data_IF_200955782546
#
_entry.id   IF_200955782546
#
_cell.length_a   1.000
_cell.length_b   1.000
_cell.length_c   1.000
_cell.angle_alpha   90.00
_cell.angle_beta   90.00
_cell.angle_gamma   90.00
#
_symmetry.space_group_name_H-M   'P 1'
#
loop_
_entity.id
_entity.type
_entity.pdbx_description
1 polymer ?
#
# COMPACT_ATOMS: atom_id res chain seq x y z
N UNK A 1 -23.07 23.63 14.59
CA UNK A 1 -22.62 22.11 15.48
C UNK A 1 -22.87 21.20 15.21
N UNK A 2 -22.25 19.93 14.62
CA UNK A 2 -22.57 18.64 14.69
C UNK A 2 -21.47 17.76 15.41
N UNK A 3 -22.77 17.15 16.35
CA UNK A 3 -22.29 16.50 17.69
C UNK A 3 -22.41 14.91 16.78
N UNK A 4 -21.01 14.70 16.26
CA UNK A 4 -20.58 13.43 15.78
C UNK A 4 -21.07 12.60 17.23
N UNK A 5 -22.25 12.05 17.12
CA UNK A 5 -22.19 10.64 18.18
C UNK A 5 -21.49 9.97 18.27
N UNK A 6 -21.46 9.48 19.81
CA UNK A 6 -20.53 8.31 20.19
C UNK A 6 -20.59 6.72 19.14
N UNK A 7 -21.63 6.53 18.13
CA UNK A 7 -21.98 5.90 16.89
C UNK A 7 -21.01 5.61 16.28
N UNK A 8 -20.30 6.35 15.82
CA UNK A 8 -19.06 6.32 14.65
C UNK A 8 -18.22 5.40 14.98
N UNK A 9 -17.84 4.86 16.60
CA UNK A 9 -16.87 3.68 16.75
C UNK A 9 -17.46 2.73 17.16
N UNK A 10 -18.47 2.36 17.18
CA UNK A 10 -19.31 0.94 17.63
C UNK A 10 -18.52 -0.63 16.77
N UNK A 11 -18.37 0.17 15.28
CA UNK A 11 -17.95 -0.64 14.03
C UNK A 11 -16.52 -0.74 14.32
N UNK A 12 -15.61 -0.19 14.69
CA UNK A 12 -14.23 -0.36 15.06
C UNK A 12 -13.46 -1.48 16.02
N UNK A 13 -12.64 -1.59 15.67
CA UNK A 13 -12.11 -2.76 16.89
C UNK A 13 -11.09 -2.12 17.38
N UNK A 14 -11.23 -1.31 18.74
CA UNK A 14 -9.95 -1.03 19.50
C UNK A 14 -8.93 -1.84 19.82
N UNK A 15 -7.82 -1.01 19.00
CA UNK A 15 -6.01 -1.69 19.73
C UNK A 15 -6.10 -0.98 20.95
N UNK A 16 -5.15 -1.32 21.92
CA UNK A 16 -4.38 -0.62 23.14
C UNK A 16 -3.47 0.58 22.37
N UNK A 17 -3.13 1.74 22.75
CA UNK A 17 -2.33 2.36 22.11
C UNK A 17 -1.09 1.41 22.56
N UNK A 18 -0.06 1.13 21.72
CA UNK A 18 1.17 0.73 21.97
C UNK A 18 1.63 1.27 22.99
N UNK A 19 2.09 0.90 23.96
CA UNK A 19 3.10 2.15 24.87
C UNK A 19 4.67 2.65 24.16
N UNK A 20 5.28 3.20 24.09
CA UNK A 20 5.88 3.98 23.37
C UNK A 20 7.39 3.46 23.42
N UNK A 21 7.44 2.30 23.30
CA UNK A 21 8.41 1.63 23.56
C UNK A 21 8.70 -0.15 23.11
N UNK A 22 8.04 -0.09 22.01
CA UNK A 22 9.03 -1.24 21.01
C UNK A 22 9.06 -0.99 19.48
N UNK A 23 9.45 0.52 19.12
CA UNK A 23 10.30 0.46 18.12
C UNK A 23 10.89 -0.57 17.80
N UNK A 24 11.15 -1.72 16.67
CA UNK A 24 11.77 -2.80 16.37
C UNK A 24 13.07 -2.23 15.34
N UNK A 25 14.14 -1.99 15.67
CA UNK A 25 15.01 -1.83 15.17
C UNK A 25 15.92 -3.21 14.29
N UNK A 26 15.37 -3.88 14.15
CA UNK A 26 15.69 -5.44 13.94
C UNK A 26 15.29 -6.02 12.54
N UNK A 27 14.57 -5.09 11.81
CA UNK A 27 14.03 -5.52 10.52
C UNK A 27 15.22 -5.65 9.37
N UNK A 28 15.32 -6.29 8.88
CA UNK A 28 16.84 -6.41 7.69
C UNK A 28 16.69 -5.42 6.66
N UNK A 29 17.52 -4.55 6.33
CA UNK A 29 17.91 -3.31 5.61
C UNK A 29 18.77 -4.05 4.22
N UNK A 30 18.06 -4.37 2.82
CA UNK A 30 18.60 -4.68 2.18
C UNK A 30 19.13 -3.23 1.26
N UNK A 31 20.54 -3.16 0.58
CA UNK A 31 20.38 -2.66 -0.22
C UNK A 31 20.91 -3.16 -1.21
N UNK A 32 20.57 -3.08 -2.77
CA UNK A 32 20.10 -3.81 -3.62
C UNK A 32 21.27 -3.67 -4.28
N UNK A 33 22.55 -2.87 -4.22
CA UNK A 33 23.92 -2.32 -5.23
C UNK A 33 24.65 -3.59 -4.05
N UNK A 34 24.17 -3.86 -3.35
CA UNK A 34 25.06 -5.02 -2.76
C UNK A 34 25.32 -6.09 -3.23
N UNK A 35 26.64 -6.66 -3.58
CA UNK A 35 26.20 -8.23 -5.05
C UNK A 35 26.38 -9.42 -3.94
N UNK A 36 25.94 -9.41 -2.25
CA UNK A 36 25.59 -10.65 -1.96
C UNK A 36 23.84 -10.29 -1.46
N UNK A 37 23.51 -9.01 -2.11
CA UNK A 37 21.70 -8.93 -1.82
C UNK A 37 21.03 -9.62 -1.99
N UNK A 38 21.06 -10.72 -2.58
CA UNK A 38 20.16 -11.95 -2.59
C UNK A 38 20.10 -12.73 -1.77
N UNK A 39 21.41 -13.20 -1.20
CA UNK A 39 21.65 -14.15 0.04
C UNK A 39 20.72 -13.39 1.04
N UNK A 40 21.25 -12.11 1.08
CA UNK A 40 20.24 -11.52 2.27
C UNK A 40 18.87 -10.96 2.06
N UNK A 41 18.41 -11.27 0.92
CA UNK A 41 16.81 -11.58 0.62
C UNK A 41 16.25 -12.65 1.21
N UNK A 42 16.89 -13.84 0.73
CA UNK A 42 16.81 -15.20 1.26
C UNK A 42 16.21 -15.38 2.82
N UNK A 43 17.80 -14.94 3.38
CA UNK A 43 17.53 -14.85 4.80
C UNK A 43 16.25 -13.84 5.49
N UNK A 44 16.58 -12.76 4.79
CA UNK A 44 14.95 -12.33 5.40
C UNK A 44 14.05 -12.63 5.53
N UNK A 45 13.83 -13.26 4.37
CA UNK A 45 12.13 -14.44 3.72
C UNK A 45 12.38 -15.64 4.86
N UNK A 46 13.33 -16.11 4.91
CA UNK A 46 13.59 -17.00 6.25
C UNK A 46 12.80 -16.67 7.25
N UNK A 47 13.55 -15.54 7.60
CA UNK A 47 13.60 -15.36 9.23
C UNK A 47 12.08 -14.13 9.92
N UNK A 48 11.95 -13.55 8.64
CA UNK A 48 10.83 -12.76 9.16
C UNK A 48 10.08 -12.70 7.63
N UNK A 49 9.97 -12.95 6.82
CA UNK A 49 8.49 -12.57 5.55
C UNK A 49 8.97 -11.19 5.01
N UNK A 50 9.53 -10.29 5.66
CA UNK A 50 9.82 -8.93 5.50
C UNK A 50 10.61 -7.78 5.75
N UNK A 51 11.08 -6.85 4.98
CA UNK A 51 12.72 -6.19 4.91
C UNK A 51 12.20 -5.05 4.47
N UNK A 52 13.04 -4.70 4.19
CA UNK A 52 13.49 -2.90 4.02
C UNK A 52 14.49 -2.90 2.68
N UNK A 53 13.96 -2.04 1.57
CA UNK A 53 14.87 -2.32 0.77
C UNK A 53 15.39 -0.37 0.22
N UNK A 54 16.51 -0.39 0.13
CA UNK A 54 17.25 1.20 0.00
C UNK A 54 18.17 0.99 -1.47
N UNK A 55 18.87 1.77 -1.98
CA UNK A 55 19.64 1.94 -3.16
C UNK A 55 18.62 1.49 -4.49
N UNK A 56 17.09 1.43 -4.32
CA UNK A 56 16.16 0.40 -5.34
C UNK A 56 16.00 1.30 -6.48
N UNK A 57 16.55 2.26 -6.88
CA UNK A 57 16.51 2.77 -8.48
C UNK A 57 15.45 3.26 -8.59
N UNK A 58 14.34 3.49 -7.50
CA UNK A 58 12.62 4.37 -7.98
C UNK A 58 13.27 6.26 -7.50
N UNK A 59 12.97 6.43 -7.92
CA UNK A 59 12.92 7.98 -8.35
C UNK A 59 12.28 8.82 -7.02
N UNK A 60 13.00 9.70 -6.37
CA UNK A 60 12.91 10.35 -5.29
C UNK A 60 11.50 11.28 -5.80
N UNK A 61 11.78 11.91 -6.82
CA UNK A 61 10.51 13.23 -7.72
C UNK A 61 9.43 12.25 -8.07
N UNK A 62 9.49 10.93 -8.73
CA UNK A 62 8.57 10.10 -9.21
C UNK A 62 7.25 9.87 -8.05
N UNK A 63 8.23 9.45 -6.52
CA UNK A 63 7.65 8.78 -5.39
C UNK A 63 6.76 10.48 -4.88
N UNK A 64 7.39 11.37 -4.65
CA UNK A 64 7.13 13.26 -4.28
C UNK A 64 5.57 13.14 -5.43
N UNK A 65 5.94 12.98 -6.29
CA UNK A 65 4.43 12.95 -7.16
C UNK A 65 3.74 11.92 -7.07
N UNK A 66 3.51 10.96 -7.00
CA UNK A 66 2.56 9.96 -6.81
C UNK A 66 1.89 10.56 -5.79
N UNK A 67 2.74 10.57 -4.60
CA UNK A 67 2.17 11.13 -3.03
C UNK A 67 1.40 12.17 -3.38
N UNK A 68 1.68 13.46 -4.31
CA UNK A 68 1.20 14.55 -4.17
C UNK A 68 0.01 14.61 -4.80
N UNK A 69 -0.52 13.62 -5.87
CA UNK A 69 -1.86 13.41 -6.69
C UNK A 69 -2.65 12.39 -5.74
N UNK A 70 -2.04 11.70 -4.87
CA UNK A 70 -2.50 10.84 -3.87
C UNK A 70 -3.78 11.62 -2.68
N UNK A 71 -2.76 12.38 -2.20
CA UNK A 71 -3.42 13.66 -1.11
C UNK A 71 -4.38 14.61 -1.85
N UNK A 72 -3.82 15.10 -3.09
CA UNK A 72 -5.27 15.87 -3.71
C UNK A 72 -6.17 15.43 -4.04
N UNK A 73 -6.61 13.88 -4.69
CA UNK A 73 -7.64 13.45 -4.31
C UNK A 73 -8.41 12.78 -2.57
N UNK A 74 -7.39 12.13 -1.97
CA UNK A 74 -8.02 12.06 -0.96
C UNK A 74 -8.60 13.58 0.22
N UNK A 75 -8.05 14.76 -0.15
CA UNK A 75 -8.18 16.31 0.00
C UNK A 75 -9.77 16.68 -0.93
N UNK A 76 -10.24 15.84 -1.84
CA UNK A 76 -11.66 16.38 -2.07
C UNK A 76 -12.90 15.72 -1.58
N UNK A 77 -13.83 16.68 -1.80
CA UNK A 77 -14.93 16.17 -0.95
C UNK A 77 -15.27 14.87 -1.10
N UNK A 78 -16.11 14.24 0.32
CA UNK A 78 -16.71 13.01 0.30
C UNK A 78 -17.28 12.59 -1.26
N UNK A 79 -18.63 13.68 -1.56
CA UNK A 79 -19.48 13.29 -2.53
C UNK A 79 -18.50 13.30 -3.63
N UNK A 80 -17.16 13.76 -3.85
CA UNK A 80 -16.71 13.45 -5.05
C UNK A 80 -16.38 12.65 -5.33
N UNK A 81 -15.37 11.93 -3.98
CA UNK A 81 -14.53 10.79 -3.93
C UNK A 81 -15.50 9.23 -3.91
N UNK A 82 -16.33 9.77 -4.09
CA UNK A 82 -17.79 8.41 -3.85
C UNK A 82 -17.76 8.45 -5.18
N UNK A 83 -17.96 9.23 -6.55
CA UNK A 83 -18.06 8.68 -7.90
C UNK A 83 -16.79 8.23 -8.52
N UNK A 84 -15.70 7.64 -8.11
CA UNK A 84 -14.75 6.72 -7.99
C UNK A 84 -14.94 5.68 -7.35
N UNK A 85 -16.03 5.21 -6.50
CA UNK A 85 -16.31 4.03 -6.16
C UNK A 85 -17.43 3.15 -6.84
N UNK A 86 -17.92 1.79 -5.99
CA UNK A 86 -17.23 1.59 -5.04
C UNK A 86 -15.89 0.84 -5.55
N UNK A 87 -15.23 -0.05 -4.82
CA UNK A 87 -14.07 -0.53 -5.19
C UNK A 87 -13.70 -2.13 -5.53
N UNK A 88 -14.93 -1.87 -6.65
CA UNK A 88 -15.62 -3.62 -7.23
C UNK A 88 -15.61 -3.59 -8.77
N UNK A 89 -14.24 -3.80 -9.20
CA UNK A 89 -13.78 -4.52 -8.91
C UNK A 89 -12.13 -3.37 -8.43
N UNK A 90 -12.42 -2.09 -9.11
CA UNK A 90 -11.73 -1.18 -8.65
C UNK A 90 -12.17 -0.05 -8.66
N UNK A 91 -11.42 1.23 -7.80
CA UNK A 91 -12.34 2.32 -7.23
C UNK A 91 -11.50 2.89 -6.01
N UNK A 92 -12.79 3.78 -5.58
CA UNK A 92 -12.41 4.72 -4.39
C UNK A 92 -13.10 3.56 -3.52
N UNK A 93 -12.59 3.20 -1.93
CA UNK A 93 -13.44 2.35 -1.14
C UNK A 93 -13.49 3.59 0.54
N UNK A 94 -13.93 3.65 0.96
CA UNK A 94 -13.63 4.10 2.65
C UNK A 94 -14.82 3.33 3.59
N UNK A 95 -13.85 3.29 4.53
CA UNK A 95 -14.07 2.08 5.72
C UNK A 95 -14.04 0.93 5.28
N UNK A 96 -14.75 0.16 4.64
CA UNK A 96 -15.35 -1.19 4.51
C UNK A 96 -13.66 -1.99 3.32
N UNK A 97 -13.78 -2.69 4.06
CA UNK A 97 -12.09 -3.76 3.47
C UNK A 97 -12.99 -4.95 2.70
N UNK A 98 -12.89 -5.41 1.74
CA UNK A 98 -13.40 -6.25 0.63
C UNK A 98 -15.31 -7.02 1.21
N UNK A 99 -15.24 -7.69 0.89
CA UNK A 99 -16.86 -8.22 1.03
C UNK A 99 -17.24 -8.58 2.47
N UNK A 100 -16.88 -9.32 3.19
CA UNK A 100 -17.15 -10.06 4.32
C UNK A 100 -17.52 -9.09 5.62
N UNK A 101 -17.65 -7.71 5.27
CA UNK A 101 -17.62 -6.23 6.47
C UNK A 101 -16.87 -6.31 7.30
N UNK A 102 -15.23 -6.37 7.24
CA UNK A 102 -14.45 -6.04 7.50
C UNK A 102 -14.29 -4.29 7.54
N UNK A 103 -13.92 -3.72 8.51
CA UNK A 103 -14.00 -2.49 8.99
C UNK A 103 -12.68 -1.84 9.03
N UNK A 104 -12.19 -0.49 8.59
CA UNK A 104 -10.73 -0.05 9.22
C UNK A 104 -11.28 1.50 8.93
N UNK A 105 -10.37 2.14 9.69
CA UNK A 105 -9.85 3.49 9.69
C UNK A 105 -9.36 4.48 8.66
N UNK A 106 -9.66 3.93 7.56
CA UNK A 106 -9.25 4.00 6.45
C UNK A 106 -10.22 4.45 5.17
N UNK A 107 -9.64 5.42 4.25
CA UNK A 107 -10.20 5.32 2.53
C UNK A 107 -8.50 4.98 1.85
N UNK A 108 -9.30 4.43 0.70
CA UNK A 108 -8.32 3.94 -0.30
C UNK A 108 -8.44 3.99 -1.55
N UNK A 109 -7.86 4.19 -2.88
CA UNK A 109 -8.20 3.54 -4.00
C UNK A 109 -7.36 2.54 -4.02
N UNK A 110 -8.33 1.26 -5.25
CA UNK A 110 -7.60 0.31 -5.88
C UNK A 110 -7.89 0.19 -7.35
N UNK A 111 -6.17 -0.01 -7.90
CA UNK A 111 -6.28 0.09 -9.10
C UNK A 111 -5.71 -1.46 -9.52
N UNK A 112 -6.32 -1.49 -10.90
CA UNK A 112 -5.10 -2.34 -11.69
C UNK A 112 -4.29 -1.70 -12.51
N UNK A 113 -2.73 -2.71 -12.27
CA UNK A 113 -1.65 -2.58 -12.76
C UNK A 113 -1.58 -2.78 -14.27
N UNK A 114 -2.69 -3.12 -14.95
CA UNK A 114 -2.62 -2.80 -16.59
C UNK A 114 -3.67 -1.55 -17.07
N UNK A 115 -2.62 -0.47 -17.62
CA UNK A 115 -3.78 0.59 -18.23
C UNK A 115 -4.48 0.14 -19.16
N UNK A 116 -4.44 -0.89 -19.96
CA UNK A 116 -5.88 -1.14 -20.77
C UNK A 116 -6.82 -1.33 -20.11
N UNK A 117 -7.04 -1.63 -18.71
CA UNK A 117 -8.15 -2.24 -18.24
C UNK A 117 -8.63 -1.19 -17.33
N UNK A 118 -8.34 0.06 -17.64
CA UNK A 118 -9.36 1.35 -17.16
C UNK A 118 -10.38 1.18 -17.24
N UNK A 119 -11.15 1.32 -16.34
CA UNK A 119 -12.34 1.33 -15.82
C UNK A 119 -12.90 2.80 -15.88
N UNK A 120 -14.34 3.12 -16.27
CA UNK A 120 -15.14 4.38 -16.07
C UNK A 120 -14.96 4.78 -14.87
N UNK A 121 -15.10 4.37 -13.77
CA UNK A 121 -14.68 4.79 -12.53
C UNK A 121 -12.91 5.05 -12.22
N UNK A 122 -11.97 4.67 -12.61
CA UNK A 122 -11.06 5.51 -12.90
C UNK A 122 -10.57 6.89 -13.58
N UNK A 123 -11.34 7.13 -14.45
CA UNK A 123 -11.65 8.60 -14.75
C UNK A 123 -11.86 9.32 -14.06
N UNK A 124 -13.05 9.04 -13.04
CA UNK A 124 -13.18 10.00 -11.48
C UNK A 124 -12.16 10.15 -10.78
N UNK A 125 -11.13 8.88 -10.42
CA UNK A 125 -10.15 9.08 -9.82
C UNK A 125 -9.39 10.18 -10.32
N UNK A 126 -9.24 10.48 -11.47
CA UNK A 126 -8.38 11.29 -12.41
C UNK A 126 -8.50 12.47 -12.51
N UNK A 127 -9.80 13.16 -12.21
CA UNK A 127 -10.84 13.86 -12.89
C UNK A 127 -10.26 15.30 -12.64
N UNK A 128 -9.70 15.41 -11.98
CA UNK A 128 -9.19 17.11 -11.98
C UNK A 128 -7.64 17.36 -12.58
N UNK A 129 -7.13 16.53 -12.92
CA UNK A 129 -5.73 16.48 -13.81
C UNK A 129 -5.59 14.81 -14.75
N UNK A 130 -6.63 14.32 -15.29
CA UNK A 130 -6.75 13.48 -15.95
C UNK A 130 -4.72 12.91 -16.60
N UNK A 131 -4.43 13.29 -17.14
CA UNK A 131 -3.02 13.74 -17.69
C UNK A 131 -1.92 13.11 -16.49
N UNK A 132 -2.05 14.22 -15.65
CA UNK A 132 -1.06 14.67 -15.19
C UNK A 132 -0.93 13.56 -13.73
N UNK A 133 -2.11 12.46 -13.17
CA UNK A 133 -2.56 11.87 -11.69
C UNK A 133 -2.31 10.29 -12.89
N UNK A 134 -2.54 9.80 -14.26
CA UNK A 134 -2.56 8.82 -14.80
C UNK A 134 -1.18 8.53 -14.70
N UNK A 135 -0.60 9.71 -15.71
CA UNK A 135 1.29 9.40 -15.99
C UNK A 135 1.50 9.22 -14.84
N UNK A 136 1.71 9.97 -13.62
CA UNK A 136 1.98 9.70 -12.59
C UNK A 136 2.36 8.29 -11.58
N UNK A 137 0.62 7.56 -11.68
CA UNK A 137 0.53 5.96 -11.10
C UNK A 137 1.02 5.45 -12.41
N UNK A 138 1.11 5.44 -13.47
CA UNK A 138 1.47 4.33 -14.55
C UNK A 138 3.20 4.47 -14.07
N UNK A 139 3.90 5.76 -14.54
CA UNK A 139 5.22 5.79 -14.02
C UNK A 139 5.94 5.16 -12.76
N UNK A 140 4.83 5.18 -11.78
CA UNK A 140 4.97 4.90 -10.58
C UNK A 140 5.19 3.27 -10.17
N UNK A 141 4.37 2.49 -10.65
CA UNK A 141 3.23 1.48 -11.18
C UNK A 141 4.62 0.77 -11.65
N UNK A 142 4.93 1.31 -12.98
CA UNK A 142 6.07 0.64 -14.03
C UNK A 142 7.71 0.55 -12.90
N UNK A 143 7.96 2.02 -12.44
CA UNK A 143 9.17 1.52 -11.90
C UNK A 143 9.02 0.59 -10.44
N UNK A 144 8.08 0.80 -9.66
CA UNK A 144 8.27 -0.52 -8.31
C UNK A 144 8.19 -1.78 -9.11
N UNK A 145 7.31 -2.08 -9.98
CA UNK A 145 7.23 -3.45 -10.96
C UNK A 145 8.39 -3.95 -11.39
N UNK A 146 9.32 -2.74 -11.91
CA UNK A 146 10.78 -3.39 -12.29
C UNK A 146 11.69 -3.55 -11.08
N UNK A 147 11.97 -3.03 -10.08
CA UNK A 147 12.40 -3.54 -9.11
C UNK A 147 11.82 -4.65 -8.21
N UNK A 148 10.22 -4.97 -8.18
CA UNK A 148 10.27 -5.94 -7.44
C UNK A 148 10.35 -7.21 -8.53
N UNK A 149 10.08 -7.26 -9.84
CA UNK A 149 10.51 -8.27 -10.93
C UNK A 149 12.40 -8.26 -10.21
N UNK A 150 13.28 -7.15 -10.16
CA UNK A 150 14.58 -7.54 -9.59
C UNK A 150 14.64 -8.35 -8.28
N UNK A 151 13.92 -7.99 -7.16
CA UNK A 151 13.84 -8.78 -6.13
C UNK A 151 13.94 -9.90 -6.18
N UNK A 152 12.65 -10.27 -6.76
CA UNK A 152 12.30 -11.54 -7.34
C UNK A 152 13.68 -12.64 -7.80
N UNK A 153 13.86 -11.92 -8.81
CA UNK A 153 14.83 -12.30 -9.50
C UNK A 153 15.95 -13.00 -8.89
N UNK A 154 16.87 -11.82 -7.76
CA UNK A 154 17.83 -11.87 -6.58
C UNK A 154 17.50 -13.27 -5.90
N UNK A 155 16.30 -13.20 -5.27
CA UNK A 155 15.44 -13.96 -4.28
C UNK A 155 15.85 -15.79 -5.08
N UNK A 156 15.07 -15.68 -6.42
CA UNK A 156 15.35 -16.77 -7.48
C UNK A 156 17.16 -17.57 -7.43
N UNK A 157 17.82 -16.94 -7.95
CA UNK A 157 19.38 -16.84 -7.60
C UNK A 157 19.87 -17.32 -6.32
N UNK A 158 19.67 -16.40 -5.27
CA UNK A 158 19.76 -16.93 -3.88
C UNK A 158 19.21 -18.56 -3.66
N UNK A 159 18.00 -18.44 -4.18
CA UNK A 159 17.42 -20.05 -3.63
C UNK A 159 17.89 -21.00 -4.82
N UNK A 160 19.09 -20.92 -5.74
CA UNK A 160 19.68 -21.77 -6.52
C UNK A 160 18.69 -22.09 -8.14
N UNK A 161 17.34 -21.56 -8.04
CA UNK A 161 16.53 -21.88 -8.89
C UNK A 161 16.91 -21.06 -10.30
N UNK A 162 16.17 -21.45 -11.20
CA UNK A 162 16.36 -20.23 -12.71
C UNK A 162 15.63 -19.32 -12.20
N UNK A 163 16.84 -17.69 -12.45
CA UNK A 163 16.13 -16.65 -12.29
C UNK A 163 15.23 -15.69 -12.45
N UNK A 164 14.65 -16.12 -13.76
CA UNK A 164 13.52 -15.52 -14.02
C UNK A 164 12.16 -16.51 -13.38
N UNK A 165 12.10 -17.55 -12.59
CA UNK A 165 11.52 -18.56 -12.24
C UNK A 165 10.05 -17.75 -11.57
N UNK A 166 10.51 -16.84 -10.77
CA UNK A 166 9.91 -16.12 -9.82
C UNK A 166 9.01 -14.51 -10.66
N UNK A 167 9.64 -13.77 -11.47
CA UNK A 167 9.73 -12.77 -12.12
C UNK A 167 8.50 -12.67 -13.22
N UNK A 168 8.89 -13.64 -13.85
CA UNK A 168 8.07 -14.46 -15.15
C UNK A 168 6.55 -14.19 -15.21
N UNK A 169 6.60 -14.76 -13.58
CA UNK A 169 4.54 -14.37 -12.91
C UNK A 169 4.04 -13.18 -12.45
N UNK A 170 5.02 -12.32 -12.32
CA UNK A 170 4.77 -10.56 -11.85
C UNK A 170 4.93 -10.16 -13.42
N UNK A 171 5.83 -10.37 -14.81
CA UNK A 171 5.52 -10.23 -16.12
C UNK A 171 4.66 -10.43 -16.85
N UNK A 172 3.88 -11.82 -16.39
CA UNK A 172 3.05 -12.06 -17.66
C UNK A 172 1.89 -11.32 -17.74
N UNK A 173 1.19 -11.02 -18.97
CA UNK A 173 0.06 -9.53 -19.29
C UNK A 173 -1.24 -10.20 -18.66
N UNK A 174 -1.46 -11.59 -18.50
CA UNK A 174 -2.42 -12.06 -17.69
C UNK A 174 -2.37 -12.01 -16.09
N UNK A 175 -1.30 -11.12 -15.53
CA UNK A 175 -0.92 -11.37 -14.86
C UNK A 175 -1.53 -10.65 -13.62
N UNK A 176 -2.24 -11.09 -12.18
CA UNK A 176 -3.09 -10.02 -11.33
C UNK A 176 -2.38 -9.33 -10.68
N UNK A 177 -2.00 -8.25 -11.05
CA UNK A 177 -1.42 -7.35 -10.10
C UNK A 177 -2.53 -6.12 -9.65
N UNK A 178 -2.61 -5.20 -8.79
CA UNK A 178 -3.41 -4.37 -8.17
C UNK A 178 -2.46 -3.33 -7.09
N UNK A 179 -2.83 -2.19 -7.51
CA UNK A 179 -1.91 -0.99 -6.82
C UNK A 179 -3.08 -0.52 -5.79
N UNK A 180 -2.81 -0.01 -4.61
CA UNK A 180 -3.51 0.40 -3.66
C UNK A 180 -3.06 1.43 -2.96
N UNK A 181 -3.74 2.25 -2.89
CA UNK A 181 -3.29 3.83 -2.12
C UNK A 181 -4.17 3.73 -0.89
N UNK A 182 -3.48 3.86 0.01
CA UNK A 182 -4.38 3.60 1.83
C UNK A 182 -3.84 5.27 2.12
N UNK A 183 -5.00 5.69 2.66
CA UNK A 183 -5.25 7.08 3.41
C UNK A 183 -5.63 7.10 4.61
N UNK A 184 -5.17 6.98 5.92
CA UNK A 184 -5.27 6.65 6.93
C UNK A 184 -5.79 8.21 7.74
N UNK A 185 -6.80 8.74 7.61
CA UNK A 185 -6.46 10.22 8.42
C UNK A 185 -6.71 10.21 10.22
N UNK A 186 -6.10 11.71 10.41
CA UNK A 186 -6.41 11.89 11.53
C UNK A 186 -7.18 11.23 12.06
N UNK A 187 -7.55 10.52 13.49
CA UNK A 187 -8.91 10.90 14.81
C UNK A 187 -8.95 11.87 15.51
N UNK A 188 -9.66 12.67 15.53
CA UNK A 188 -9.60 13.76 16.24
C UNK A 188 -10.02 13.24 17.75
N UNK A 189 -10.95 12.29 18.07
CA UNK A 189 -11.74 11.72 19.13
C UNK A 189 -10.71 10.64 19.64
N UNK A 190 -9.59 10.62 19.27
CA UNK A 190 -8.13 9.67 19.82
C UNK A 190 -8.53 9.86 21.36
N UNK A 191 -8.18 11.44 21.85
CA UNK A 191 -8.35 11.36 23.28
C UNK A 191 -9.18 10.99 24.23
N UNK A 192 -10.59 11.00 23.54
CA UNK A 192 -11.51 10.28 23.94
C UNK A 192 -11.46 9.13 24.27
N UNK A 193 -10.95 8.00 23.35
CA UNK A 193 -10.24 6.56 23.76
C UNK A 193 -9.81 6.19 24.27
N UNK A 194 -9.53 6.73 25.58
CA UNK A 194 -8.43 6.71 26.85
C UNK A 194 -7.37 6.05 26.39
N UNK A 195 -6.55 6.54 25.33
CA UNK A 195 -5.45 5.90 24.88
C UNK A 195 -5.34 4.31 24.17
N UNK A 196 -6.66 4.05 23.49
CA UNK A 196 -7.12 3.22 22.03
C UNK A 196 -6.90 3.93 20.82
N UNK A 197 -5.99 3.19 19.77
CA UNK A 197 -5.66 3.65 18.89
C UNK A 197 -6.95 2.58 18.12
N UNK A 198 -7.26 3.11 16.82
CA UNK A 198 -8.38 2.49 16.00
C UNK A 198 -7.55 1.54 15.05
N UNK A 199 -8.28 0.88 14.24
CA UNK A 199 -7.26 -0.11 13.08
C UNK A 199 -7.73 0.53 12.04
N UNK A 200 -6.59 1.12 11.64
CA UNK A 200 -6.42 1.27 10.42
C UNK A 200 -6.88 0.64 9.30
N UNK A 201 -5.75 -0.50 9.18
CA UNK A 201 -6.27 -2.06 7.58
C UNK A 201 -6.25 -3.21 9.49
N UNK A 202 -7.30 -4.16 9.42
CA UNK A 202 -6.92 -5.36 9.90
C UNK A 202 -5.28 -5.72 10.17
N UNK A 203 -5.09 -6.98 10.79
CA UNK A 203 -4.18 -8.20 10.67
C UNK A 203 -4.43 -8.74 9.47
N UNK A 204 -3.32 -9.30 8.49
CA UNK A 204 -4.11 -10.14 7.54
C UNK A 204 -1.88 -10.93 6.94
N UNK A 205 -2.01 -11.82 6.35
CA UNK A 205 -0.93 -12.16 5.14
C UNK A 205 -1.62 -12.17 4.03
N UNK A 206 -0.86 -11.21 3.18
CA UNK A 206 -1.23 -11.42 1.48
C UNK A 206 -1.19 -12.42 1.00
N UNK A 207 -2.19 -12.66 -0.06
CA UNK A 207 -2.43 -13.62 -0.63
C UNK A 207 -1.52 -13.68 -1.95
N UNK A 208 -0.49 -12.71 -2.25
CA UNK A 208 -0.23 -12.39 -3.79
C UNK A 208 1.59 -13.56 -3.61
N UNK A 209 2.35 -13.37 -4.34
CA UNK A 209 3.84 -13.60 -4.56
C UNK A 209 4.13 -12.58 -3.52
N UNK A 210 4.55 -11.15 -3.58
CA UNK A 210 5.14 -10.03 -3.12
C UNK A 210 4.06 -8.97 -2.75
N UNK A 211 4.24 -8.16 -2.00
CA UNK A 211 3.95 -6.86 -1.90
C UNK A 211 5.30 -6.01 -1.55
N UNK A 212 4.92 -4.88 -2.61
CA UNK A 212 6.00 -3.59 -1.98
C UNK A 212 5.48 -1.97 -1.61
N UNK A 213 5.41 -1.95 -0.59
CA UNK A 213 4.91 -0.94 0.59
C UNK A 213 5.96 0.28 0.81
N UNK A 214 5.23 1.39 -0.06
CA UNK A 214 5.89 2.65 0.50
C UNK A 214 5.08 3.53 1.26
N UNK A 215 5.41 4.12 2.32
CA UNK A 215 4.98 5.28 2.92
C UNK A 215 5.26 6.29 3.01
N UNK A 216 5.03 7.38 3.44
CA UNK A 216 4.87 8.87 4.31
C UNK A 216 5.52 8.62 5.63
N UNK A 217 6.23 9.78 6.28
CA UNK A 217 6.98 9.47 7.49
C UNK A 217 5.42 9.20 8.84
N UNK A 218 4.38 9.16 8.60
CA UNK A 218 4.03 8.34 9.65
C UNK A 218 3.76 7.26 10.28
N UNK A 219 3.71 7.10 11.21
CA UNK A 219 3.98 5.43 12.00
C UNK A 219 2.76 5.30 11.73
N UNK A 220 2.37 3.57 11.58
CA UNK A 220 1.36 2.90 11.87
C UNK A 220 1.23 1.39 11.52
N UNK A 221 2.34 0.69 10.56
CA UNK A 221 2.62 -0.60 10.06
C UNK A 221 3.46 -1.37 11.54
N UNK A 222 2.52 -2.37 11.62
CA UNK A 222 3.42 -3.33 12.57
C UNK A 222 3.71 -4.48 12.07
N UNK A 223 4.10 -5.39 12.45
CA UNK A 223 4.32 -6.90 11.96
C UNK A 223 4.28 -7.49 12.95
N UNK A 224 4.18 -9.18 12.87
CA UNK A 224 3.50 -10.30 13.75
C UNK A 224 5.13 -10.80 13.69
#
# INVERSE_FOLDING_TARGET
>A
MVVQSQLVFDHFAPIRSCKRTAVFEGIPVIDLSDPDAKTHIVKACEDFGFFKVVNHGVSDELIAAIEAQARRFFELPQMEKEKAGPPDPFGYGSKRIGPNGDVGWIEYLLLNTNPQLISQKSLFIFQENPDIFRCAVEEYIGAVKGMACEVLEMMAEGLGIEKSALSRLLRDERSDCCFRMNHYPPCPELEALSGRNLIGFGEHTDPQIISVLRSNNTTGLHIC
#
